data_IF_229001265911
#
_entry.id   IF_229001265911
#
_cell.length_a   1.000
_cell.length_b   1.000
_cell.length_c   1.000
_cell.angle_alpha   90.00
_cell.angle_beta   90.00
_cell.angle_gamma   90.00
#
_symmetry.space_group_name_H-M   'P 1'
#
loop_
_entity.id
_entity.type
_entity.pdbx_description
1 polymer ?
#
# COMPACT_ATOMS: atom_id res chain seq x y z
N UNK A 1 2.50 22.41 -4.49
CA UNK A 1 2.40 20.90 -4.53
C UNK A 1 0.93 20.83 -3.55
N UNK A 2 0.01 20.23 -4.18
CA UNK A 2 -1.27 20.33 -3.13
C UNK A 2 -0.90 19.66 -1.60
N UNK A 3 -1.48 20.30 -0.90
CA UNK A 3 -1.09 19.23 0.35
C UNK A 3 -2.04 18.30 0.76
N UNK A 4 -3.11 18.02 -0.02
CA UNK A 4 -3.88 16.93 0.05
C UNK A 4 -3.62 15.80 -0.89
N UNK A 5 -2.90 16.47 -1.99
CA UNK A 5 -1.56 15.12 -2.71
C UNK A 5 -1.17 14.60 -2.01
N UNK A 6 -0.09 15.60 -1.25
CA UNK A 6 1.02 14.09 0.07
C UNK A 6 0.65 13.79 0.99
N UNK A 7 -0.60 14.12 1.60
CA UNK A 7 -1.27 13.61 2.77
C UNK A 7 -1.88 12.18 2.36
N UNK A 8 -2.18 12.02 1.06
CA UNK A 8 -2.71 10.59 -0.03
C UNK A 8 -1.71 10.09 -0.52
N UNK A 9 -0.89 10.59 -0.87
CA UNK A 9 0.62 9.92 -0.59
C UNK A 9 1.32 9.31 0.75
N UNK A 10 1.63 10.21 1.56
CA UNK A 10 1.70 9.62 2.55
C UNK A 10 0.29 8.45 3.13
N UNK A 11 -0.83 7.97 2.76
CA UNK A 11 -1.52 7.58 3.80
C UNK A 11 -0.97 5.88 2.70
N UNK A 12 -1.16 6.06 1.24
CA UNK A 12 -1.07 5.09 0.75
C UNK A 12 0.48 4.67 0.85
N UNK A 13 1.74 5.24 1.36
CA UNK A 13 2.52 4.71 1.92
C UNK A 13 2.36 3.57 3.49
N UNK A 14 2.14 4.31 4.17
CA UNK A 14 1.41 3.76 5.43
C UNK A 14 0.57 2.42 5.42
N UNK A 15 -0.21 2.59 4.36
CA UNK A 15 -1.73 1.51 4.41
C UNK A 15 -0.43 0.19 3.60
N UNK A 16 0.86 0.33 2.91
CA UNK A 16 1.68 -0.63 2.16
C UNK A 16 2.29 -1.03 3.41
N UNK A 17 3.13 -0.40 4.08
CA UNK A 17 3.80 -1.07 5.26
C UNK A 17 2.70 -1.77 5.93
N UNK A 18 1.60 -1.24 6.61
CA UNK A 18 0.61 -2.50 7.05
C UNK A 18 0.20 -3.83 6.59
N UNK A 19 -0.16 -3.70 5.35
CA UNK A 19 -0.14 -4.90 4.36
C UNK A 19 0.86 -5.96 4.18
N UNK A 20 1.75 -5.33 4.48
CA UNK A 20 2.89 -5.94 4.10
C UNK A 20 3.79 -6.76 4.88
N UNK A 21 3.09 -5.72 6.94
CA UNK A 21 3.49 -6.37 7.91
C UNK A 21 2.57 -7.89 8.09
N UNK A 22 0.90 -7.59 7.53
CA UNK A 22 0.31 -8.51 7.76
C UNK A 22 0.16 -9.67 6.85
N UNK A 23 0.98 -9.20 5.74
CA UNK A 23 1.28 -10.97 5.33
C UNK A 23 2.29 -11.32 5.49
N UNK A 24 3.35 -10.47 6.19
CA UNK A 24 4.89 -11.39 6.89
C UNK A 24 3.66 -11.96 7.76
N UNK A 25 3.11 -11.43 8.58
CA UNK A 25 2.67 -12.32 10.30
C UNK A 25 2.00 -13.61 9.18
N UNK A 26 0.91 -13.10 8.53
CA UNK A 26 -0.13 -14.33 8.21
C UNK A 26 1.28 -15.11 7.53
N UNK A 27 2.27 -15.51 6.66
CA UNK A 27 3.21 -16.75 5.98
C UNK A 27 3.62 -17.04 7.62
N UNK A 28 4.08 -16.30 8.54
CA UNK A 28 4.57 -17.26 10.01
C UNK A 28 3.38 -17.79 10.45
N UNK A 29 1.99 -17.29 10.49
CA UNK A 29 1.04 -17.94 10.91
C UNK A 29 0.89 -19.22 10.29
N UNK A 30 1.12 -19.56 8.76
CA UNK A 30 0.56 -20.55 7.85
C UNK A 30 -1.02 -20.06 7.30
N UNK A 31 -1.41 -19.19 7.06
CA UNK A 31 -2.85 -18.47 6.69
C UNK A 31 -2.95 -17.68 5.60
N UNK A 32 -2.98 -19.04 3.99
CA UNK A 32 -2.95 -18.52 3.07
C UNK A 32 -4.49 -17.74 2.78
N UNK A 33 -5.23 -17.51 3.26
CA UNK A 33 -6.52 -16.67 2.86
C UNK A 33 -6.05 -15.28 3.32
N UNK A 34 -5.33 -15.44 4.42
CA UNK A 34 -4.97 -13.57 5.00
C UNK A 34 -4.23 -13.33 4.13
N UNK A 35 -2.97 -14.49 3.03
CA UNK A 35 -2.00 -13.42 2.31
C UNK A 35 -2.37 -13.33 1.03
N UNK A 36 -3.25 -13.79 0.59
CA UNK A 36 -4.31 -13.87 -0.43
C UNK A 36 -4.73 -12.31 -0.54
N UNK A 37 -5.02 -12.25 0.91
CA UNK A 37 -6.33 -10.83 0.94
C UNK A 37 -4.87 -9.53 1.10
N UNK A 38 -3.70 -9.90 2.02
CA UNK A 38 -2.73 -8.75 1.58
C UNK A 38 -2.31 -8.54 0.61
N UNK A 39 -1.50 -9.56 -0.41
CA UNK A 39 -1.68 -9.20 -1.70
C UNK A 39 -2.65 -8.37 -2.60
N UNK A 40 -3.67 -8.68 -2.38
CA UNK A 40 -4.82 -7.82 -3.15
C UNK A 40 -4.76 -6.06 -2.44
N UNK A 41 -4.40 -6.31 -1.44
CA UNK A 41 -4.81 -4.86 -0.74
C UNK A 41 -3.22 -4.24 -1.66
N UNK A 42 -2.61 -4.88 -1.38
CA UNK A 42 -0.63 -4.44 -2.08
C UNK A 42 -1.13 -4.41 -3.85
N UNK A 43 -1.62 -5.29 -4.31
CA UNK A 43 -1.80 -4.18 -5.57
C UNK A 43 -3.04 -3.34 -6.26
N UNK A 44 -3.71 -3.12 -4.95
CA UNK A 44 -4.69 -2.00 -5.10
C UNK A 44 -4.07 -0.66 -4.65
N UNK A 45 -3.11 -1.04 -4.26
CA UNK A 45 -2.20 0.07 -3.52
C UNK A 45 -1.19 0.75 -4.15
N UNK A 46 -0.46 -0.67 -5.43
CA UNK A 46 0.55 0.16 -6.26
C UNK A 46 -0.43 0.88 -7.43
N UNK A 47 -1.81 0.58 -7.71
CA UNK A 47 -2.74 1.45 -8.77
C UNK A 47 -2.96 2.92 -8.44
N UNK A 48 -3.23 2.84 -6.88
CA UNK A 48 -3.38 3.79 -6.03
C UNK A 48 -1.70 5.23 -6.28
N UNK A 49 -0.73 4.42 -6.41
CA UNK A 49 0.67 5.21 -6.32
C UNK A 49 0.94 5.51 -7.76
N UNK A 50 0.37 4.72 -8.71
CA UNK A 50 0.26 5.61 -9.58
C UNK A 50 -0.21 6.50 -10.19
N UNK A 51 -1.59 6.61 -9.43
CA UNK A 51 -2.61 8.05 -10.33
C UNK A 51 -2.18 9.06 -9.10
N UNK A 52 -0.79 9.10 -7.66
CA UNK A 52 -1.58 9.86 -6.57
C UNK A 52 0.56 10.23 -6.05
N UNK A 53 1.36 9.35 -6.32
CA UNK A 53 2.56 9.12 -5.89
C UNK A 53 3.61 9.59 -7.11
N UNK A 54 2.77 9.20 -8.51
CA UNK A 54 3.81 9.09 -8.87
C UNK A 54 3.92 10.80 -10.00
N UNK A 55 2.40 11.06 -9.85
CA UNK A 55 2.95 12.99 -10.24
C UNK A 55 3.25 13.49 -9.22
N UNK A 56 3.41 13.16 -7.62
CA UNK A 56 4.28 14.13 -6.63
C UNK A 56 5.66 13.51 -6.79
N UNK A 57 6.68 12.71 -7.47
CA UNK A 57 7.67 12.97 -7.97
C UNK A 57 8.21 12.81 -8.87
N UNK A 58 7.65 13.81 -9.71
CA UNK A 58 8.17 14.22 -11.07
C UNK A 58 8.11 15.84 -10.57
N UNK A 59 8.45 16.54 -9.56
CA UNK A 59 8.17 18.28 -9.23
C UNK A 59 9.56 18.12 -7.95
#
# INVERSE_FOLDING_TARGET
MNEKLKNMDQEIKTIREAAEELKRLALEAGMPAVIKNADRILASLEMLALNVSDPVSLE
#
